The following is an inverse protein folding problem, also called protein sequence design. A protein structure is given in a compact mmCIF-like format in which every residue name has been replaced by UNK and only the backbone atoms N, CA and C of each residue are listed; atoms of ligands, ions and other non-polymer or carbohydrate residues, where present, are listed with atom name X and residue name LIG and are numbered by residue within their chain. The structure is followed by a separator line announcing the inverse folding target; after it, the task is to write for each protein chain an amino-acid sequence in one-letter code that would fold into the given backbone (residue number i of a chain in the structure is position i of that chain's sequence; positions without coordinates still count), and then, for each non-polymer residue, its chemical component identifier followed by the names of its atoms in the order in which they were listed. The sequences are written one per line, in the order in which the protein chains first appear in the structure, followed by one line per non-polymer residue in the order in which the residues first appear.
data_IF_827954463527
#
_entry.id   IF_827954463527
#
_cell.length_a   1.000
_cell.length_b   1.000
_cell.length_c   1.000
_cell.angle_alpha   90.00
_cell.angle_beta   90.00
_cell.angle_gamma   90.00
#
_symmetry.space_group_name_H-M   'P 1'
#
loop_
_entity.id
_entity.type
_entity.pdbx_description
1 polymer ?
#
# COMPACT_ATOMS: atom_id res chain seq x y z
N UNK A 1 16.11 20.89 43.10
CA UNK A 1 17.60 20.41 43.34
C UNK A 1 18.09 21.32 42.47
N UNK A 2 19.59 21.80 42.60
CA UNK A 2 20.36 22.21 41.60
C UNK A 2 20.65 20.84 40.29
N UNK A 3 20.81 21.13 38.99
CA UNK A 3 21.12 20.21 38.23
C UNK A 3 22.65 20.10 38.62
N UNK A 4 22.46 18.66 39.27
CA UNK A 4 24.21 17.75 39.44
C UNK A 4 24.91 18.06 38.75
N UNK A 5 24.32 18.48 37.09
CA UNK A 5 25.76 18.61 35.80
C UNK A 5 24.80 19.09 34.52
N UNK A 6 25.28 19.99 33.93
CA UNK A 6 25.02 20.44 32.79
C UNK A 6 25.67 19.37 31.77
N UNK A 7 25.59 18.58 30.27
CA UNK A 7 26.30 18.43 29.80
C UNK A 7 25.55 18.61 28.17
N UNK A 8 26.88 19.56 27.72
CA UNK A 8 26.13 20.11 25.80
C UNK A 8 25.60 18.45 25.00
N UNK A 9 24.79 18.82 24.77
CA UNK A 9 23.99 17.72 23.69
C UNK A 9 24.77 17.62 22.45
N UNK A 10 25.59 16.05 22.64
CA UNK A 10 26.67 15.98 21.09
C UNK A 10 25.46 16.18 20.02
N UNK A 11 24.15 16.13 20.07
CA UNK A 11 23.48 16.09 18.21
C UNK A 11 22.96 17.20 18.44
N UNK A 12 23.25 18.18 18.90
CA UNK A 12 22.88 19.83 18.61
C UNK A 12 24.06 20.73 18.53
N UNK A 13 23.88 21.30 17.30
CA UNK A 13 25.23 22.29 17.61
C UNK A 13 24.42 23.57 17.78
N UNK A 14 25.74 24.34 19.02
CA UNK A 14 25.44 25.50 19.20
C UNK A 14 25.47 26.58 18.62
N UNK A 15 24.45 27.89 18.64
CA UNK A 15 24.35 28.82 17.88
C UNK A 15 24.19 30.00 17.89
N UNK A 16 24.32 30.78 17.63
CA UNK A 16 25.11 32.36 17.86
C UNK A 16 23.78 33.26 17.15
N UNK A 17 23.35 34.42 18.15
CA UNK A 17 22.64 35.11 17.73
C UNK A 17 22.96 36.43 18.17
N UNK A 18 23.27 37.27 16.81
CA UNK A 18 23.79 38.50 17.16
C UNK A 18 22.90 39.36 17.25
N UNK A 19 23.06 40.76 18.45
CA UNK A 19 22.42 41.25 18.99
C UNK A 19 22.99 42.98 18.54
N UNK A 20 22.82 43.51 17.73
CA UNK A 20 22.87 44.84 17.70
C UNK A 20 22.10 45.91 17.87
N UNK A 21 22.20 47.16 17.22
CA UNK A 21 21.22 48.30 17.23
C UNK A 21 20.44 48.45 16.41
N UNK A 22 19.87 47.88 15.83
CA UNK A 22 18.45 47.21 15.19
C UNK A 22 17.69 46.32 15.74
N UNK A 23 18.30 45.31 16.52
CA UNK A 23 17.32 44.53 17.18
C UNK A 23 17.83 44.08 18.71
N UNK A 24 18.17 45.51 19.51
CA UNK A 24 18.65 45.39 20.89
C UNK A 24 17.58 45.51 21.65
N UNK A 25 16.38 45.43 21.23
CA UNK A 25 14.86 45.39 22.09
C UNK A 25 14.88 44.06 22.86
N UNK A 26 13.92 43.87 23.95
CA UNK A 26 13.37 42.57 24.02
C UNK A 26 12.55 41.78 23.20
N UNK A 27 11.80 42.48 22.07
CA UNK A 27 11.07 42.04 21.13
C UNK A 27 12.29 41.91 19.82
N UNK A 28 13.30 42.13 19.45
CA UNK A 28 14.54 42.07 18.61
C UNK A 28 15.16 40.70 19.06
N UNK A 29 15.39 40.92 20.17
CA UNK A 29 16.08 39.24 20.59
C UNK A 29 15.04 38.53 20.74
N UNK A 30 13.76 38.51 20.70
CA UNK A 30 12.73 37.71 21.01
C UNK A 30 13.53 36.75 19.79
N UNK A 31 12.84 37.65 18.86
CA UNK A 31 12.53 37.77 17.27
C UNK A 31 14.01 37.31 16.78
N UNK A 32 15.06 37.54 17.06
CA UNK A 32 16.77 36.91 16.65
C UNK A 32 16.72 35.57 17.44
N UNK A 33 16.28 35.18 18.46
CA UNK A 33 16.47 34.10 18.88
C UNK A 33 15.69 33.38 18.30
N UNK A 34 14.20 33.40 17.90
CA UNK A 34 13.54 32.40 17.15
C UNK A 34 13.34 32.05 15.33
N UNK A 35 14.40 32.99 15.16
CA UNK A 35 14.46 33.47 13.25
C UNK A 35 16.16 32.20 13.17
N UNK A 36 16.85 32.32 14.42
CA UNK A 36 17.68 31.36 14.72
C UNK A 36 17.71 29.69 14.23
N UNK A 37 16.43 29.42 14.61
CA UNK A 37 15.78 28.28 14.77
C UNK A 37 16.49 27.28 15.68
N UNK A 38 17.56 27.58 16.27
CA UNK A 38 18.57 26.72 17.44
C UNK A 38 18.16 25.74 18.76
N UNK A 39 16.60 25.07 18.24
CA UNK A 39 16.30 24.47 19.28
C UNK A 39 15.42 24.75 20.43
N UNK A 40 15.33 26.43 20.43
CA UNK A 40 14.74 26.92 21.52
C UNK A 40 13.72 27.82 20.89
N UNK A 41 12.73 28.16 22.05
CA UNK A 41 11.68 28.93 21.42
C UNK A 41 11.68 30.59 22.78
N UNK A 42 11.29 31.50 22.15
CA UNK A 42 11.91 32.53 23.08
C UNK A 42 10.51 33.41 23.16
N UNK A 43 9.94 34.13 23.74
CA UNK A 43 8.77 34.45 24.33
C UNK A 43 8.87 35.94 25.30
N UNK A 44 7.61 36.50 25.15
CA UNK A 44 7.88 37.85 26.33
C UNK A 44 6.41 37.63 26.94
N UNK A 45 6.96 37.66 28.22
CA UNK A 45 5.91 37.58 29.38
C UNK A 45 6.11 38.82 30.47
N UNK A 46 4.73 39.28 29.85
CA UNK A 46 4.72 40.71 31.53
C UNK A 46 3.95 39.59 32.86
N UNK A 47 4.65 40.14 33.51
CA UNK A 47 4.02 39.72 35.02
C UNK A 47 3.08 40.50 35.87
N UNK A 48 2.64 41.37 35.12
CA UNK A 48 2.01 42.62 35.93
C UNK A 48 2.59 43.68 36.30
N UNK A 49 3.63 43.61 36.03
CA UNK A 49 5.02 44.68 36.66
C UNK A 49 5.92 44.98 35.50
N UNK A 50 6.82 44.23 34.98
CA UNK A 50 7.69 44.08 34.14
C UNK A 50 7.52 43.22 33.17
N UNK A 51 7.84 43.48 31.37
CA UNK A 51 7.96 42.47 30.83
C UNK A 51 9.39 41.51 31.15
N UNK A 52 9.35 40.19 30.85
CA UNK A 52 10.36 39.36 31.04
C UNK A 52 10.57 38.45 29.79
N UNK A 53 12.08 38.30 29.15
CA UNK A 53 12.06 37.21 28.14
C UNK A 53 12.40 35.54 28.79
N UNK A 54 11.34 34.78 28.53
CA UNK A 54 11.35 33.64 28.68
C UNK A 54 11.78 32.36 27.58
N UNK A 55 13.18 31.36 27.94
CA UNK A 55 12.94 30.88 26.81
C UNK A 55 12.94 29.62 27.31
N UNK A 56 12.59 28.61 25.83
CA UNK A 56 12.20 27.09 26.72
C UNK A 56 12.82 26.35 25.53
N UNK A 57 13.09 25.31 26.10
CA UNK A 57 13.41 24.01 25.04
C UNK A 57 12.64 23.62 24.16
N UNK A 58 12.95 23.30 22.98
CA UNK A 58 11.73 22.48 21.89
C UNK A 58 11.88 21.01 21.95
N UNK A 59 12.77 20.63 23.09
CA UNK A 59 12.64 19.37 23.55
C UNK A 59 12.80 19.41 24.86
N UNK A 60 12.75 17.86 25.65
CA UNK A 60 12.12 17.54 26.47
C UNK A 60 13.44 16.84 26.85
N UNK A 61 13.74 16.50 28.20
CA UNK A 61 14.54 15.64 28.90
C UNK A 61 16.00 16.56 29.29
N UNK A 62 16.60 15.91 30.28
CA UNK A 62 17.95 16.66 31.08
C UNK A 62 18.94 17.13 30.35
N UNK A 63 18.98 16.14 29.23
CA UNK A 63 20.07 16.52 27.88
C UNK A 63 19.98 17.68 26.95
N UNK A 64 18.57 18.28 27.63
CA UNK A 64 18.38 19.37 26.54
C UNK A 64 18.33 20.77 27.00
N UNK A 65 18.80 20.84 28.05
CA UNK A 65 19.01 21.99 29.05
C UNK A 65 19.42 22.60 28.36
N UNK A 66 19.49 24.64 28.68
CA UNK A 66 19.75 24.95 28.09
C UNK A 66 20.51 25.86 28.60
N UNK A 67 22.24 26.55 28.19
CA UNK A 67 23.03 26.98 28.59
C UNK A 67 23.12 28.65 27.74
N UNK A 68 23.39 29.44 28.00
CA UNK A 68 23.58 31.21 27.14
C UNK A 68 24.58 31.68 27.63
N UNK A 69 25.65 31.64 26.81
CA UNK A 69 27.14 32.45 26.71
C UNK A 69 26.77 33.88 26.42
N UNK A 70 27.25 35.30 26.49
CA UNK A 70 27.02 36.27 26.12
C UNK A 70 28.21 36.91 25.88
N UNK A 71 28.27 37.67 24.84
CA UNK A 71 29.08 38.34 24.78
C UNK A 71 28.94 39.90 24.79
N UNK A 72 29.07 40.75 25.90
CA UNK A 72 28.50 42.14 26.09
C UNK A 72 29.66 43.08 25.43
N UNK A 73 29.46 44.44 25.33
CA UNK A 73 29.83 45.77 24.44
C UNK A 73 30.64 46.07 25.64
N UNK A 74 30.60 45.52 27.03
CA UNK A 74 31.46 46.10 28.21
C UNK A 74 32.73 45.18 28.26
N UNK A 75 32.36 44.04 27.53
CA UNK A 75 33.37 43.11 27.74
C UNK A 75 33.31 41.84 29.14
N UNK A 76 32.00 42.29 30.03
CA UNK A 76 31.96 41.61 31.26
C UNK A 76 30.44 40.59 31.32
N UNK A 77 31.05 39.60 30.67
CA UNK A 77 29.63 38.33 30.02
C UNK A 77 28.78 38.33 30.98
N UNK A 78 29.07 38.60 32.49
CA UNK A 78 28.69 37.90 33.73
C UNK A 78 28.01 38.97 34.71
N UNK A 79 27.59 39.84 34.44
CA UNK A 79 27.16 41.52 35.31
C UNK A 79 25.70 40.77 35.06
N UNK A 80 25.07 41.74 35.88
CA UNK A 80 23.53 42.13 35.86
C UNK A 80 23.11 43.32 34.83
N UNK A 81 23.82 43.78 34.05
CA UNK A 81 24.03 44.52 33.20
C UNK A 81 23.82 44.62 31.07
N UNK A 82 23.47 45.56 30.38
CA UNK A 82 23.48 44.93 29.22
C UNK A 82 22.62 43.71 28.94
N UNK A 83 23.12 43.03 27.57
CA UNK A 83 23.08 42.02 27.38
C UNK A 83 23.50 40.73 28.49
N UNK A 84 24.41 41.07 29.41
CA UNK A 84 24.48 39.92 30.35
C UNK A 84 23.92 39.29 31.65
N UNK A 85 22.41 39.98 31.15
CA UNK A 85 21.44 40.10 32.18
C UNK A 85 20.40 38.47 31.27
N UNK A 86 21.29 38.45 30.48
CA UNK A 86 20.72 36.61 29.73
C UNK A 86 21.42 35.91 29.34
N UNK A 87 22.79 36.28 30.41
CA UNK A 87 23.46 35.05 30.44
C UNK A 87 22.81 33.81 31.25
N UNK A 88 22.92 32.63 30.99
CA UNK A 88 22.44 31.43 31.92
C UNK A 88 23.48 30.37 31.89
N UNK A 89 24.48 30.16 32.98
CA UNK A 89 25.24 28.63 32.80
C UNK A 89 24.08 28.00 34.62
N UNK A 90 23.79 26.84 33.96
CA UNK A 90 23.32 26.23 35.49
C UNK A 90 24.37 25.89 35.99
N UNK A 91 25.53 25.73 36.00
CA UNK A 91 26.47 25.18 36.59
C UNK A 91 27.17 26.48 37.53
N UNK A 92 26.44 27.81 36.58
CA UNK A 92 27.72 28.79 37.58
C UNK A 92 26.81 29.06 38.62
N UNK A 93 27.46 30.21 40.09
CA UNK A 93 27.34 30.95 40.79
C UNK A 93 26.07 32.23 40.61
N UNK A 94 24.87 32.54 41.27
CA UNK A 94 24.05 33.38 40.92
C UNK A 94 24.69 34.97 40.90
N UNK A 95 24.26 35.72 39.40
CA UNK A 95 24.76 36.85 39.12
C UNK A 95 26.43 36.51 38.84
N UNK A 96 26.96 35.48 38.39
CA UNK A 96 28.04 35.04 37.71
C UNK A 96 27.88 34.39 36.56
N UNK A 97 27.16 34.61 35.60
CA UNK A 97 26.92 34.19 34.72
C UNK A 97 25.26 33.42 34.66
N UNK A 98 24.87 33.13 36.02
CA UNK A 98 23.44 32.97 36.09
C UNK A 98 22.68 34.11 36.38
N UNK A 99 22.14 34.89 35.40
CA UNK A 99 21.81 35.87 35.64
C UNK A 99 19.75 35.84 35.44
N UNK A 100 19.54 34.88 34.23
CA UNK A 100 18.40 34.24 33.96
C UNK A 100 17.92 33.09 35.35
N UNK A 101 16.82 33.16 35.57
CA UNK A 101 16.54 32.04 36.29
C UNK A 101 15.57 30.80 35.73
N UNK A 102 15.84 29.56 36.47
CA UNK A 102 15.18 28.75 35.73
C UNK A 102 13.57 28.15 36.56
N UNK A 103 12.50 28.54 35.87
CA UNK A 103 11.28 28.23 36.12
C UNK A 103 10.60 26.62 36.14
N UNK A 104 11.15 25.53 35.31
CA UNK A 104 11.13 24.40 34.98
C UNK A 104 12.53 23.57 35.10
N UNK A 105 12.77 22.63 35.84
CA UNK A 105 14.09 22.09 35.37
C UNK A 105 13.74 20.79 34.21
N UNK A 106 14.71 20.77 33.39
CA UNK A 106 14.10 19.45 32.23
C UNK A 106 14.87 18.41 33.37
N UNK A 107 14.01 17.26 32.62
CA UNK A 107 13.70 16.29 33.63
C UNK A 107 13.34 15.08 32.47
N UNK A 108 14.27 14.03 32.22
CA UNK A 108 13.56 12.83 31.97
C UNK A 108 12.59 12.09 32.48
N UNK A 109 11.63 11.18 31.23
CA UNK A 109 10.91 10.54 31.55
C UNK A 109 11.39 9.24 32.62
N UNK A 110 10.76 8.41 33.15
CA UNK A 110 11.21 7.37 33.81
C UNK A 110 10.01 6.45 34.56
N UNK A 111 10.11 5.23 33.50
CA UNK A 111 9.91 4.05 33.71
C UNK A 111 10.28 3.07 34.15
N UNK A 112 9.50 1.98 34.97
CA UNK A 112 9.50 0.79 34.97
C UNK A 112 8.53 -0.32 34.33
N UNK A 113 9.56 -1.14 33.30
CA UNK A 113 9.18 -1.94 32.41
C UNK A 113 9.12 -3.04 32.72
N UNK A 114 8.63 -3.99 33.55
CA UNK A 114 8.67 -5.49 33.97
C UNK A 114 9.84 -5.54 35.13
N UNK A 115 9.99 -4.24 35.45
CA UNK A 115 11.47 -4.40 36.56
C UNK A 115 12.42 -3.75 36.05
N UNK A 116 12.38 -3.67 35.07
CA UNK A 116 13.07 -2.98 34.01
C UNK A 116 13.28 -1.23 34.21
N UNK A 117 14.51 -0.62 34.73
CA UNK A 117 14.69 0.73 34.88
C UNK A 117 14.67 1.47 33.18
N UNK A 118 13.66 2.62 32.27
CA UNK A 118 13.88 2.90 31.73
C UNK A 118 14.09 4.35 31.47
N UNK A 119 14.84 5.28 31.36
CA UNK A 119 15.05 6.36 31.05
C UNK A 119 15.25 7.05 29.83
N UNK A 120 14.38 8.26 29.76
CA UNK A 120 14.17 8.67 28.15
C UNK A 120 13.85 10.16 28.25
N UNK A 121 14.52 10.91 27.48
CA UNK A 121 14.63 12.50 27.14
C UNK A 121 13.11 12.44 26.77
N UNK A 122 12.01 11.79 26.29
CA UNK A 122 10.56 12.42 25.76
C UNK A 122 9.77 10.81 26.23
N UNK A 123 8.25 11.79 26.85
CA UNK A 123 7.15 11.16 26.53
C UNK A 123 6.39 10.42 25.70
N UNK A 124 7.39 10.70 24.68
CA UNK A 124 7.21 9.48 23.48
C UNK A 124 7.82 8.68 23.25
N UNK A 125 8.10 7.79 23.40
CA UNK A 125 8.95 6.32 23.53
C UNK A 125 8.92 5.47 22.76
N UNK A 126 9.59 5.10 21.48
CA UNK A 126 9.74 4.14 20.09
C UNK A 126 10.46 2.55 20.52
N UNK A 127 11.69 2.99 21.45
CA UNK A 127 12.71 2.41 21.40
C UNK A 127 12.88 1.20 22.98
N UNK A 128 11.83 1.31 23.62
CA UNK A 128 12.26 0.98 24.73
C UNK A 128 11.57 -0.90 24.60
N UNK A 129 10.23 -0.60 24.03
CA UNK A 129 10.21 -1.92 24.02
C UNK A 129 9.52 -2.21 22.22
N UNK A 130 10.27 -3.30 21.16
CA UNK A 130 10.74 -3.50 20.25
C UNK A 130 9.40 -3.90 19.96
N UNK A 131 9.00 -2.79 18.23
CA UNK A 131 7.33 -2.51 17.74
C UNK A 131 6.30 -1.87 18.65
N UNK A 132 6.84 -0.97 19.78
CA UNK A 132 5.20 -0.43 20.29
C UNK A 132 6.04 1.10 20.74
N UNK A 133 4.72 1.74 20.53
CA UNK A 133 5.56 3.29 21.02
C UNK A 133 4.30 3.32 22.24
N UNK A 134 4.98 4.07 23.20
CA UNK A 134 4.32 4.43 24.53
C UNK A 134 4.31 5.70 24.70
N UNK A 135 2.94 6.11 24.74
CA UNK A 135 3.17 7.64 24.84
C UNK A 135 2.76 7.95 26.43
N UNK A 136 3.45 8.56 27.01
CA UNK A 136 3.15 8.87 28.67
C UNK A 136 2.46 9.83 28.97
N UNK A 137 1.32 10.01 29.19
CA UNK A 137 0.54 11.15 29.62
C UNK A 137 0.51 11.47 30.87
N UNK A 138 0.51 10.66 32.21
CA UNK A 138 0.70 10.66 33.57
C UNK A 138 1.67 10.01 34.33
N UNK A 139 2.33 10.21 35.73
CA UNK A 139 2.57 9.21 36.14
C UNK A 139 1.58 8.62 36.79
N UNK A 140 1.97 7.35 37.01
CA UNK A 140 1.07 6.26 37.57
C UNK A 140 0.66 6.76 39.06
N UNK A 141 -0.21 6.68 39.50
CA UNK A 141 -0.14 6.80 41.10
C UNK A 141 0.10 5.53 41.89
N UNK A 142 0.94 5.27 41.79
CA UNK A 142 1.47 3.59 42.59
C UNK A 142 1.03 2.54 42.47
N UNK A 143 0.05 2.55 40.95
CA UNK A 143 -0.29 1.32 40.83
C UNK A 143 0.60 0.71 38.92
N UNK A 144 0.47 -0.58 38.90
CA UNK A 144 1.30 -0.66 37.52
C UNK A 144 -0.12 -0.65 36.50
N UNK A 145 0.20 -0.03 35.34
CA UNK A 145 -0.39 0.18 34.15
C UNK A 145 0.12 -1.17 33.39
N UNK A 146 -1.24 -2.20 33.16
CA UNK A 146 -1.16 -3.26 32.47
C UNK A 146 -1.23 -3.15 31.05
N UNK A 147 -0.31 -3.44 29.85
CA UNK A 147 -0.47 -3.08 28.89
C UNK A 147 -0.64 -4.53 28.58
N UNK A 148 -1.30 -4.54 27.72
CA UNK A 148 -1.58 -5.58 26.77
C UNK A 148 -1.90 -5.51 25.33
N UNK A 149 -0.96 -6.33 24.53
CA UNK A 149 -1.18 -6.66 23.08
C UNK A 149 -1.98 -7.43 22.33
N UNK A 150 -2.86 -7.13 21.70
CA UNK A 150 -3.14 -8.10 21.33
C UNK A 150 -4.05 -8.33 19.37
N UNK A 151 -4.13 -8.98 18.74
CA UNK A 151 -4.30 -8.78 17.41
C UNK A 151 -5.81 -7.93 17.27
N UNK A 152 -5.73 -7.29 16.03
CA UNK A 152 -6.62 -6.58 15.86
C UNK A 152 -8.00 -7.33 14.97
N UNK A 153 -8.82 -8.35 15.80
CA UNK A 153 -9.73 -8.80 15.10
C UNK A 153 -10.84 -8.09 14.25
N UNK A 154 -11.03 -6.59 14.31
CA UNK A 154 -11.73 -6.01 13.78
C UNK A 154 -11.26 -5.85 12.40
N UNK A 155 -10.24 -4.94 11.96
CA UNK A 155 -9.81 -5.50 10.76
C UNK A 155 -9.45 -6.58 9.81
N UNK A 156 -9.59 -7.65 10.42
CA UNK A 156 -9.63 -8.79 9.50
C UNK A 156 -11.41 -8.66 9.35
N UNK A 157 -12.42 -8.65 10.26
CA UNK A 157 -13.68 -8.27 9.65
C UNK A 157 -14.26 -8.07 8.42
N UNK A 158 -13.50 -6.52 8.85
CA UNK A 158 -13.76 -5.53 7.56
C UNK A 158 -12.70 -5.99 6.28
N UNK A 159 -12.09 -6.68 6.62
CA UNK A 159 -11.25 -6.94 5.35
C UNK A 159 -11.86 -8.44 4.91
N UNK A 160 -12.47 -9.15 5.31
CA UNK A 160 -12.72 -10.34 4.88
C UNK A 160 -14.63 -10.07 4.16
N UNK A 161 -14.92 -8.80 4.39
CA UNK A 161 -16.51 -7.95 4.27
C UNK A 161 -16.19 -7.36 3.12
N UNK A 162 -15.35 -7.10 2.99
CA UNK A 162 -14.90 -5.93 1.77
C UNK A 162 -14.49 -6.76 1.13
N UNK A 163 -13.78 -7.91 0.91
CA UNK A 163 -13.27 -8.91 -0.31
C UNK A 163 -14.41 -9.77 -0.55
N UNK A 164 -15.76 -10.18 0.42
CA UNK A 164 -17.04 -10.69 -0.46
C UNK A 164 -17.79 -9.88 -1.15
N UNK A 165 -17.50 -8.36 -0.47
CA UNK A 165 -18.23 -7.35 -1.10
C UNK A 165 -18.02 -6.98 -2.53
N UNK A 166 -16.59 -7.13 -2.85
CA UNK A 166 -15.73 -6.88 -4.05
C UNK A 166 -16.50 -8.11 -5.12
N UNK A 167 -15.64 -9.38 -4.61
CA UNK A 167 -16.32 -10.63 -5.58
C UNK A 167 -17.80 -10.50 -5.83
N UNK A 168 -18.48 -10.09 -4.77
CA UNK A 168 -20.06 -10.19 -4.96
C UNK A 168 -20.60 -8.91 -5.95
N UNK A 169 -19.88 -7.51 -6.33
CA UNK A 169 -20.08 -7.08 -7.04
C UNK A 169 -19.48 -7.13 -8.62
N UNK A 170 -18.23 -8.05 -8.04
CA UNK A 170 -17.82 -8.95 -9.75
C UNK A 170 -18.51 -9.63 -10.10
N UNK A 171 -19.29 -10.56 -9.21
CA UNK A 171 -20.38 -11.44 -9.84
C UNK A 171 -21.79 -10.98 -10.18
N UNK A 172 -22.01 -9.63 -10.13
CA UNK A 172 -23.34 -9.12 -10.58
C UNK A 172 -22.79 -8.19 -11.82
N UNK A 173 -21.53 -7.94 -12.11
CA UNK A 173 -21.33 -7.03 -13.15
C UNK A 173 -21.58 -8.11 -14.31
N UNK A 174 -20.57 -9.47 -13.82
CA UNK A 174 -20.20 -10.52 -15.14
C UNK A 174 -21.68 -11.08 -14.84
N UNK A 175 -22.65 -11.12 -14.51
CA UNK A 175 -24.08 -11.83 -14.62
C UNK A 175 -24.64 -11.21 -15.35
N UNK A 176 -24.38 -9.78 -15.38
CA UNK A 176 -25.82 -8.55 -15.80
C UNK A 176 -24.65 -8.56 -17.14
N UNK A 177 -23.70 -8.61 -17.76
CA UNK A 177 -23.25 -8.64 -18.95
C UNK A 177 -23.40 -10.23 -19.37
N UNK A 178 -23.28 -11.51 -19.29
CA UNK A 178 -23.72 -12.42 -19.64
C UNK A 178 -24.80 -12.99 -19.32
N UNK A 179 -26.00 -12.56 -18.93
CA UNK A 179 -27.16 -13.16 -18.69
C UNK A 179 -28.27 -13.58 -20.34
N UNK A 180 -28.61 -14.31 -20.02
CA UNK A 180 -29.51 -14.84 -20.76
C UNK A 180 -31.18 -13.89 -20.51
N UNK A 181 -32.00 -13.84 -21.17
CA UNK A 181 -33.41 -13.09 -21.09
C UNK A 181 -34.12 -13.84 -22.50
N UNK A 182 -35.05 -14.28 -21.96
CA UNK A 182 -36.01 -15.17 -22.85
C UNK A 182 -36.69 -14.46 -23.89
N UNK A 183 -36.86 -13.22 -23.02
CA UNK A 183 -37.89 -12.02 -24.44
C UNK A 183 -36.68 -11.45 -25.45
N UNK A 184 -35.54 -11.44 -25.47
CA UNK A 184 -34.24 -11.41 -26.18
C UNK A 184 -34.19 -9.75 -25.52
N UNK A 185 -35.19 -9.18 -24.66
CA UNK A 185 -34.85 -7.60 -24.90
C UNK A 185 -33.90 -7.28 -24.01
N UNK A 186 -33.75 -8.13 -23.12
CA UNK A 186 -32.72 -7.64 -21.54
C UNK A 186 -31.47 -8.64 -21.63
N UNK A 187 -31.17 -9.51 -22.73
CA UNK A 187 -30.05 -9.91 -22.32
C UNK A 187 -28.68 -9.56 -22.71
N UNK A 188 -27.44 -9.66 -22.08
CA UNK A 188 -26.59 -8.97 -21.69
C UNK A 188 -25.76 -9.32 -22.77
N UNK A 189 -24.96 -8.10 -22.86
CA UNK A 189 -24.06 -7.74 -23.99
C UNK A 189 -23.07 -8.70 -24.16
N UNK A 190 -22.45 -9.45 -23.08
CA UNK A 190 -21.19 -10.60 -23.67
C UNK A 190 -22.15 -11.91 -23.74
N UNK A 191 -23.42 -12.01 -23.72
CA UNK A 191 -23.96 -13.30 -23.77
C UNK A 191 -23.62 -14.06 -24.76
N UNK A 192 -23.19 -15.14 -24.35
CA UNK A 192 -22.18 -16.51 -25.05
C UNK A 192 -20.51 -16.23 -24.52
N UNK A 193 -20.31 -14.89 -24.71
CA UNK A 193 -18.69 -15.02 -24.86
C UNK A 193 -17.69 -15.56 -23.83
N UNK A 194 -16.91 -16.19 -24.12
CA UNK A 194 -16.19 -17.78 -23.98
C UNK A 194 -15.11 -16.47 -22.49
N UNK A 195 -14.79 -15.57 -23.10
CA UNK A 195 -13.63 -15.02 -21.87
C UNK A 195 -14.28 -14.27 -20.55
N UNK A 196 -15.83 -13.69 -21.02
CA UNK A 196 -16.22 -13.89 -19.55
C UNK A 196 -16.28 -14.82 -19.07
N UNK A 197 -17.07 -16.50 -19.78
CA UNK A 197 -16.97 -17.26 -18.70
C UNK A 197 -15.94 -18.07 -18.04
N UNK A 198 -14.79 -17.88 -19.12
CA UNK A 198 -13.48 -18.39 -18.39
C UNK A 198 -12.93 -17.27 -17.10
N UNK A 199 -13.20 -16.09 -16.97
CA UNK A 199 -12.71 -15.09 -15.96
C UNK A 199 -13.45 -15.92 -14.95
N UNK A 200 -15.19 -15.35 -14.66
CA UNK A 200 -16.11 -16.31 -13.98
C UNK A 200 -15.72 -17.44 -13.72
N UNK A 201 -14.76 -18.49 -13.98
CA UNK A 201 -14.69 -19.81 -13.73
C UNK A 201 -13.12 -19.85 -13.14
N UNK A 202 -12.51 -18.99 -13.77
CA UNK A 202 -10.89 -19.13 -13.24
C UNK A 202 -11.21 -18.50 -11.94
N UNK A 203 -11.72 -17.37 -11.50
CA UNK A 203 -11.90 -16.91 -10.30
C UNK A 203 -12.73 -17.68 -8.98
N UNK A 204 -13.78 -17.86 -10.02
CA UNK A 204 -14.49 -19.19 -8.98
C UNK A 204 -13.76 -20.49 -8.83
N UNK A 205 -13.08 -21.02 -9.36
CA UNK A 205 -11.73 -22.44 -9.38
C UNK A 205 -11.40 -21.35 -8.09
N UNK A 206 -10.47 -20.54 -7.62
CA UNK A 206 -9.60 -19.86 -6.69
C UNK A 206 -10.54 -19.88 -4.95
N UNK A 207 -11.42 -19.08 -5.22
CA UNK A 207 -12.22 -19.01 -4.04
C UNK A 207 -12.89 -20.18 -3.62
N UNK A 208 -13.19 -21.39 -4.70
CA UNK A 208 -13.34 -22.63 -4.21
C UNK A 208 -12.27 -23.33 -3.68
N UNK A 209 -11.29 -23.48 -3.83
CA UNK A 209 -10.00 -24.22 -4.04
C UNK A 209 -9.98 -24.23 -2.27
N UNK A 210 -9.93 -25.52 -1.80
CA UNK A 210 -9.03 -25.58 -0.27
C UNK A 210 -7.47 -25.45 -0.15
N UNK A 211 -7.41 -24.99 0.43
CA UNK A 211 -5.99 -23.80 0.69
C UNK A 211 -5.46 -24.86 1.92
N UNK A 212 -4.46 -25.81 1.99
CA UNK A 212 -3.67 -26.06 2.90
C UNK A 212 -2.88 -24.82 3.68
N UNK A 213 -3.33 -25.38 4.55
CA UNK A 213 -2.64 -23.98 5.40
C UNK A 213 -1.35 -24.55 6.72
N UNK A 214 -2.00 -25.73 6.78
CA UNK A 214 -1.20 -26.54 7.84
C UNK A 214 -1.48 -26.44 9.21
N UNK A 215 -2.75 -25.77 8.94
CA UNK A 215 -3.97 -25.71 10.15
C UNK A 215 -5.47 -26.41 10.00
N UNK A 216 -6.31 -25.51 10.88
CA UNK A 216 -7.19 -26.37 10.77
C UNK A 216 -8.13 -25.37 9.72
N UNK A 217 -7.71 -24.13 9.21
CA UNK A 217 -8.83 -23.78 8.16
C UNK A 217 -8.22 -23.61 7.31
N UNK A 218 -8.78 -24.24 6.23
CA UNK A 218 -8.40 -24.58 5.00
C UNK A 218 -9.18 -24.14 3.54
N UNK A 219 -10.28 -23.66 4.01
CA UNK A 219 -11.40 -23.18 2.73
C UNK A 219 -12.25 -21.75 3.26
N UNK A 220 -12.48 -20.85 2.59
CA UNK A 220 -13.60 -19.97 3.17
C UNK A 220 -14.85 -20.37 3.60
N UNK A 221 -15.27 -21.44 3.60
CA UNK A 221 -16.60 -21.92 4.19
C UNK A 221 -15.96 -21.94 6.12
N UNK A 222 -14.98 -22.17 6.28
CA UNK A 222 -14.02 -22.55 7.50
C UNK A 222 -14.25 -21.13 8.43
N UNK A 223 -14.37 -20.09 7.67
CA UNK A 223 -14.37 -19.10 8.11
C UNK A 223 -15.58 -18.49 8.01
N UNK A 224 -16.99 -18.93 7.38
CA UNK A 224 -18.28 -18.13 7.34
C UNK A 224 -18.30 -17.78 6.44
N UNK A 225 -18.10 -17.78 4.84
CA UNK A 225 -17.86 -17.62 4.26
C UNK A 225 -18.48 -18.51 2.84
N UNK A 226 -19.18 -18.44 2.37
CA UNK A 226 -20.70 -20.17 1.64
C UNK A 226 -20.98 -19.37 0.20
N UNK A 227 -20.81 -20.14 -0.92
CA UNK A 227 -21.30 -19.57 -2.11
C UNK A 227 -23.00 -19.78 -2.21
N UNK A 228 -23.30 -19.08 -2.51
CA UNK A 228 -25.18 -18.84 -2.69
C UNK A 228 -25.18 -19.62 -3.93
N UNK A 229 -26.36 -20.43 -4.47
CA UNK A 229 -27.25 -20.38 -5.99
C UNK A 229 -26.56 -19.53 -7.20
N UNK A 230 -26.87 -18.14 -6.81
CA UNK A 230 -26.63 -17.71 -7.86
C UNK A 230 -24.91 -16.93 -7.84
N UNK A 231 -23.70 -17.75 -7.61
CA UNK A 231 -22.59 -17.57 -7.19
C UNK A 231 -22.37 -16.53 -6.44
N UNK A 232 -22.80 -15.76 -5.84
CA UNK A 232 -22.20 -15.04 -4.68
C UNK A 232 -21.72 -15.56 -3.79
N UNK A 233 -21.55 -14.76 -2.66
CA UNK A 233 -20.80 -15.43 -1.04
C UNK A 233 -21.86 -14.88 -0.26
N UNK A 234 -22.01 -15.71 0.13
CA UNK A 234 -22.42 -14.99 1.98
C UNK A 234 -21.75 -14.85 3.01
N UNK A 235 -21.57 -14.12 3.85
CA UNK A 235 -20.95 -14.49 4.90
C UNK A 235 -21.38 -14.11 6.33
N UNK A 236 -21.48 -15.38 6.51
CA UNK A 236 -21.56 -15.49 8.31
C UNK A 236 -21.18 -14.79 9.34
N UNK A 237 -21.56 -13.33 10.06
CA UNK A 237 -20.45 -12.86 10.77
C UNK A 237 -20.10 -13.59 12.36
N UNK A 238 -21.11 -14.30 12.16
CA UNK A 238 -21.04 -15.24 13.87
C UNK A 238 -19.74 -16.42 13.50
N UNK A 239 -19.80 -17.01 12.43
CA UNK A 239 -18.58 -17.70 11.97
C UNK A 239 -17.37 -17.11 12.15
N UNK A 240 -17.39 -16.43 11.18
CA UNK A 240 -16.03 -15.48 11.00
C UNK A 240 -15.55 -14.64 12.44
N UNK A 241 -16.72 -14.27 13.64
CA UNK A 241 -15.99 -13.87 14.87
C UNK A 241 -15.61 -14.70 15.23
N UNK A 242 -15.97 -16.19 15.74
CA UNK A 242 -15.28 -17.40 15.99
C UNK A 242 -14.09 -18.15 15.48
N UNK A 243 -14.05 -17.93 14.43
CA UNK A 243 -12.97 -18.16 13.15
C UNK A 243 -11.59 -17.28 13.86
N UNK A 244 -11.88 -15.96 13.99
CA UNK A 244 -10.99 -15.28 14.20
C UNK A 244 -10.42 -15.02 15.19
N UNK A 245 -11.27 -15.02 16.38
CA UNK A 245 -10.39 -15.33 17.96
C UNK A 245 -9.91 -16.48 18.06
N UNK A 246 -9.98 -17.62 17.19
CA UNK A 246 -9.10 -19.18 17.74
C UNK A 246 -8.35 -19.56 16.17
N UNK A 247 -8.46 -18.77 15.32
CA UNK A 247 -7.79 -19.43 14.27
C UNK A 247 -6.87 -18.14 13.34
N UNK A 248 -6.40 -16.76 14.26
CA UNK A 248 -6.00 -15.79 13.78
C UNK A 248 -5.08 -16.18 12.62
N UNK A 249 -4.05 -17.18 12.74
CA UNK A 249 -2.48 -17.21 12.11
C UNK A 249 -3.57 -17.88 10.76
N UNK A 250 -4.38 -18.71 10.79
CA UNK A 250 -4.77 -19.80 9.78
C UNK A 250 -5.46 -18.73 9.20
N UNK A 251 -6.01 -17.79 9.38
CA UNK A 251 -7.23 -17.11 8.36
C UNK A 251 -6.20 -16.22 7.72
N UNK A 252 -5.30 -15.76 8.27
CA UNK A 252 -4.12 -14.38 8.24
C UNK A 252 -3.25 -15.79 6.64
N UNK A 253 -2.76 -16.91 6.88
CA UNK A 253 -2.56 -17.87 5.89
C UNK A 253 -3.89 -18.27 5.10
N UNK A 254 -4.60 -18.10 4.94
CA UNK A 254 -5.80 -18.24 4.25
C UNK A 254 -6.09 -17.30 3.05
N UNK A 255 -5.55 -16.04 3.51
CA UNK A 255 -5.29 -14.92 2.13
C UNK A 255 -4.34 -14.84 1.56
N UNK A 256 -3.11 -14.41 2.47
CA UNK A 256 -1.62 -14.24 2.38
C UNK A 256 -0.87 -15.35 1.82
N UNK A 257 0.37 -15.06 1.06
CA UNK A 257 0.94 -15.77 1.18
C UNK A 257 2.08 -15.93 2.64
N UNK A 258 1.78 -17.26 2.97
CA UNK A 258 2.54 -17.65 4.11
C UNK A 258 3.82 -18.90 3.94
N UNK A 259 4.08 -19.23 4.92
CA UNK A 259 4.91 -20.68 5.30
C UNK A 259 4.95 -21.01 7.01
N UNK A 260 4.52 -22.00 6.97
CA UNK A 260 4.26 -22.61 8.62
C UNK A 260 5.51 -23.95 8.78
N UNK A 261 6.12 -23.72 9.67
CA UNK A 261 7.10 -24.82 9.72
C UNK A 261 6.76 -25.77 11.55
N UNK A 262 7.12 -27.10 11.26
CA UNK A 262 7.31 -27.44 12.20
C UNK A 262 8.14 -27.43 13.38
N UNK A 263 9.00 -26.68 12.97
CA UNK A 263 10.13 -26.65 13.96
C UNK A 263 9.96 -25.04 14.16
N UNK A 264 10.47 -25.18 15.49
CA UNK A 264 9.83 -23.70 15.81
C UNK A 264 11.42 -23.03 15.92
N UNK A 265 12.78 -23.57 15.31
CA UNK A 265 13.72 -22.83 14.97
C UNK A 265 13.71 -22.80 13.53
N UNK A 266 13.09 -23.15 12.90
CA UNK A 266 12.41 -22.30 11.19
C UNK A 266 11.71 -21.40 11.42
N UNK A 267 12.18 -20.42 10.80
CA UNK A 267 11.55 -18.82 10.21
C UNK A 267 11.38 -18.96 8.42
N UNK A 268 9.72 -18.54 8.42
CA UNK A 268 10.07 -17.86 6.87
C UNK A 268 10.80 -16.81 6.69
N UNK A 269 11.56 -16.31 5.52
CA UNK A 269 12.11 -15.41 5.25
C UNK A 269 11.43 -15.04 4.26
N UNK A 270 10.57 -15.52 2.83
CA UNK A 270 10.25 -14.89 2.03
C UNK A 270 10.09 -16.28 0.75
N UNK A 271 9.56 -15.95 -0.60
CA UNK A 271 9.75 -16.83 -1.43
C UNK A 271 9.60 -15.91 -3.13
N UNK A 272 9.91 -16.84 -3.56
CA UNK A 272 9.61 -16.04 -5.09
C UNK A 272 7.91 -16.40 -5.71
N UNK A 273 7.77 -16.12 -7.18
CA UNK A 273 6.62 -16.02 -7.93
C UNK A 273 6.91 -17.87 -8.69
N UNK A 274 7.85 -18.39 -8.61
CA UNK A 274 8.57 -19.72 -8.75
C UNK A 274 7.83 -20.59 -7.65
N UNK A 275 7.85 -20.51 -6.24
CA UNK A 275 7.51 -21.02 -5.25
C UNK A 275 6.22 -21.95 -5.66
N UNK A 276 6.16 -22.95 -5.33
CA UNK A 276 4.93 -23.67 -5.41
C UNK A 276 4.04 -24.17 -4.06
N UNK A 277 2.65 -23.97 -4.01
CA UNK A 277 2.20 -23.95 -2.99
C UNK A 277 2.37 -25.90 -2.32
N UNK A 278 3.02 -25.68 -1.13
CA UNK A 278 3.45 -27.36 -1.04
C UNK A 278 3.96 -27.59 0.64
N UNK A 279 3.88 -29.31 1.10
CA UNK A 279 4.30 -29.30 2.29
C UNK A 279 6.18 -30.01 1.79
N UNK A 280 7.28 -29.17 2.64
CA UNK A 280 8.39 -29.08 2.01
C UNK A 280 9.31 -30.00 2.87
N UNK A 281 9.76 -31.77 3.54
CA UNK A 281 10.33 -31.98 4.25
C UNK A 281 11.78 -30.97 4.23
N UNK A 282 12.63 -30.72 5.18
CA UNK A 282 13.66 -30.14 5.83
C UNK A 282 14.84 -30.94 6.14
N UNK A 283 16.03 -31.32 6.13
CA UNK A 283 16.86 -31.85 6.44
C UNK A 283 18.41 -30.68 6.65
N UNK A 284 19.12 -30.69 7.77
CA UNK A 284 20.07 -29.82 7.69
C UNK A 284 21.62 -31.07 8.22
N UNK A 285 22.08 -30.53 7.18
CA UNK A 285 23.50 -31.70 7.10
C UNK A 285 25.07 -30.66 7.74
N UNK A 286 24.28 -29.57 7.73
CA UNK A 286 25.32 -27.92 8.68
C UNK A 286 24.71 -26.61 9.14
N UNK A 287 24.63 -26.60 10.65
CA UNK A 287 23.79 -25.03 10.76
C UNK A 287 24.73 -23.93 10.11
N UNK A 288 24.57 -23.04 9.69
CA UNK A 288 24.98 -21.26 8.99
C UNK A 288 25.29 -21.30 10.78
N UNK A 289 26.58 -19.83 10.21
CA UNK A 289 26.32 -19.27 11.12
C UNK A 289 27.23 -17.55 10.30
N UNK A 290 27.41 -16.58 11.26
CA UNK A 290 27.38 -15.52 10.55
C UNK A 290 29.21 -15.55 9.36
N UNK A 291 30.05 -17.15 9.60
CA UNK A 291 31.55 -17.41 8.94
C UNK A 291 30.81 -18.85 7.84
N UNK A 292 29.75 -19.41 8.34
CA UNK A 292 29.54 -20.49 7.81
C UNK A 292 28.08 -20.46 6.81
N UNK A 293 28.04 -21.28 5.52
CA UNK A 293 26.93 -21.11 5.16
C UNK A 293 26.11 -22.59 5.53
N UNK A 294 24.85 -22.24 5.86
CA UNK A 294 24.33 -23.77 6.16
C UNK A 294 24.29 -24.81 4.68
N UNK A 295 24.20 -25.84 4.97
CA UNK A 295 23.97 -26.82 4.06
C UNK A 295 22.32 -27.71 4.64
N UNK A 296 21.73 -28.11 4.00
CA UNK A 296 20.57 -28.62 3.91
C UNK A 296 19.71 -28.91 2.79
N UNK A 297 18.62 -29.80 2.65
CA UNK A 297 17.65 -30.35 1.51
C UNK A 297 16.42 -30.02 1.84
N UNK A 298 15.76 -29.34 0.77
CA UNK A 298 14.35 -28.58 0.88
C UNK A 298 14.18 -29.42 -0.20
N UNK A 299 12.54 -30.62 0.40
CA UNK A 299 11.78 -31.63 -0.33
C UNK A 299 12.86 -32.66 -1.34
N UNK A 300 13.99 -32.98 -0.05
CA UNK A 300 15.35 -34.04 -0.68
C UNK A 300 15.96 -32.97 -1.61
N UNK A 301 15.97 -31.97 -2.05
CA UNK A 301 16.54 -31.39 -2.89
C UNK A 301 17.99 -30.90 -2.51
N UNK A 302 19.06 -30.75 -2.40
CA UNK A 302 19.82 -29.63 -1.99
C UNK A 302 20.04 -28.55 -2.09
N UNK A 303 19.14 -27.57 -1.54
CA UNK A 303 19.02 -26.00 -1.32
C UNK A 303 20.32 -24.86 -1.40
N UNK A 304 20.27 -24.11 -1.87
CA UNK A 304 21.12 -22.69 -2.15
C UNK A 304 21.47 -22.26 -0.65
N UNK A 305 22.35 -22.35 0.33
CA UNK A 305 22.78 -22.11 1.57
C UNK A 305 23.43 -20.52 1.86
N UNK A 306 22.99 -19.41 2.75
CA UNK A 306 23.71 -18.44 2.78
C UNK A 306 23.39 -18.17 4.40
N UNK A 307 24.59 -17.91 4.86
CA UNK A 307 24.90 -17.64 6.27
C UNK A 307 23.62 -18.69 6.95
N UNK A 308 22.36 -18.50 7.89
CA UNK A 308 21.71 -18.90 8.70
C UNK A 308 20.33 -19.38 7.42
N UNK A 309 20.60 -19.17 6.61
CA UNK A 309 19.79 -19.19 6.05
C UNK A 309 19.78 -20.39 4.27
N UNK A 310 18.60 -21.54 4.09
CA UNK A 310 18.51 -22.12 3.33
C UNK A 310 17.32 -22.08 2.10
N UNK A 311 17.58 -22.22 0.94
CA UNK A 311 17.19 -21.38 -0.40
C UNK A 311 16.59 -22.62 -1.09
N UNK A 312 15.43 -23.04 -1.84
CA UNK A 312 14.98 -23.50 -2.46
C UNK A 312 15.53 -23.85 -3.70
N UNK A 313 16.25 -24.93 -4.36
CA UNK A 313 16.42 -24.86 -5.52
C UNK A 313 16.02 -24.49 -6.47
N UNK A 314 16.21 -24.35 -8.10
CA UNK A 314 16.06 -24.09 -9.07
C UNK A 314 15.53 -25.16 -9.75
N UNK A 315 14.45 -25.06 -10.02
CA UNK A 315 13.85 -26.16 -10.68
C UNK A 315 12.83 -27.31 -9.91
N UNK A 316 13.15 -27.00 -8.43
CA UNK A 316 12.05 -27.73 -7.88
C UNK A 316 10.90 -26.81 -7.31
N UNK A 317 10.05 -27.81 -6.66
CA UNK A 317 8.32 -27.18 -6.70
C UNK A 317 9.03 -26.31 -5.25
N UNK A 318 9.88 -26.55 -4.57
CA UNK A 318 10.22 -25.07 -3.26
C UNK A 318 11.34 -24.23 -4.22
N UNK A 319 11.65 -23.89 -5.10
CA UNK A 319 12.29 -22.75 -5.78
C UNK A 319 11.91 -21.32 -5.64
N UNK A 320 13.27 -20.71 -4.05
CA UNK A 320 12.86 -19.48 -4.22
C UNK A 320 12.48 -19.24 -2.55
N UNK A 321 11.53 -20.45 -2.24
CA UNK A 321 11.41 -20.45 -0.62
C UNK A 321 12.83 -20.35 0.15
N UNK A 322 12.96 -19.08 1.23
CA UNK A 322 13.99 -18.90 1.97
C UNK A 322 12.84 -19.36 3.48
N UNK A 323 13.97 -19.68 4.11
CA UNK A 323 13.58 -20.00 5.48
C UNK A 323 15.07 -19.49 6.12
N UNK A 324 14.79 -19.28 7.07
CA UNK A 324 15.85 -18.94 8.41
C UNK A 324 15.91 -20.56 9.28
N UNK A 325 17.42 -21.25 9.47
CA UNK A 325 17.39 -22.04 10.65
C UNK A 325 18.25 -22.09 12.12
N UNK A 326 17.46 -21.47 13.34
CA UNK A 326 18.48 -21.22 13.68
C UNK A 326 18.97 -21.86 14.87
N UNK A 327 20.09 -22.82 15.08
CA UNK A 327 20.35 -23.90 16.34
C UNK A 327 19.61 -25.21 15.80
N UNK A 328 19.94 -25.54 17.23
CA UNK A 328 19.13 -27.09 17.24
C UNK A 328 20.84 -28.47 16.09
N UNK A 329 20.04 -29.65 16.50
CA UNK A 329 20.78 -30.81 15.79
C UNK A 329 20.51 -30.50 14.81
N UNK A 330 21.72 -31.06 13.55
CA UNK A 330 21.70 -31.18 12.05
C UNK A 330 20.85 -33.20 11.94
N UNK A 331 20.40 -33.22 11.09
CA UNK A 331 19.40 -34.37 10.15
C UNK A 331 18.19 -33.54 10.16
N UNK A 332 17.20 -34.45 10.12
CA UNK A 332 15.65 -34.00 9.69
C UNK A 332 15.09 -32.93 10.79
N UNK A 333 14.50 -32.29 10.19
CA UNK A 333 13.99 -30.78 10.80
C UNK A 333 12.38 -30.63 10.28
N UNK A 334 11.83 -31.91 10.53
CA UNK A 334 10.61 -31.49 9.91
C UNK A 334 9.80 -31.07 8.75
N UNK A 335 9.05 -30.46 8.42
CA UNK A 335 8.63 -29.41 7.55
C UNK A 335 8.37 -28.38 7.42
N UNK A 336 8.57 -27.73 6.38
CA UNK A 336 7.73 -26.22 5.97
C UNK A 336 6.58 -26.40 4.97
N UNK A 337 5.30 -25.61 5.42
CA UNK A 337 4.11 -26.32 4.51
C UNK A 337 3.97 -24.71 4.16
N UNK A 338 4.51 -24.32 3.31
CA UNK A 338 4.24 -23.23 2.11
C UNK A 338 3.09 -23.10 1.14
N UNK A 339 2.36 -21.91 1.29
CA UNK A 339 0.82 -21.56 0.93
C UNK A 339 0.83 -20.01 0.30
N UNK A 340 0.28 -20.66 -1.09
CA UNK A 340 -0.41 -19.40 -1.61
C UNK A 340 -1.71 -18.91 -1.12
N UNK A 341 -2.10 -17.81 -0.60
CA UNK A 341 -3.47 -17.53 -0.02
C UNK A 341 -3.95 -17.27 -1.10
N UNK A 342 -5.41 -17.06 -0.90
CA UNK A 342 -6.33 -16.85 -2.19
C UNK A 342 -6.36 -15.69 -2.90
N UNK A 343 -5.67 -14.18 -2.12
CA UNK A 343 -5.46 -13.24 -2.51
C UNK A 343 -4.28 -13.02 -3.39
N UNK A 344 -3.05 -13.95 -2.60
CA UNK A 344 -2.04 -14.38 -3.78
C UNK A 344 -2.44 -14.61 -5.10
N UNK A 345 -3.35 -15.70 -5.22
CA UNK A 345 -3.48 -16.38 -6.32
C UNK A 345 -4.87 -15.53 -7.08
N UNK A 346 -5.22 -14.80 -6.82
CA UNK A 346 -6.51 -14.01 -7.15
C UNK A 346 -5.24 -13.11 -8.03
N UNK A 347 -4.67 -12.48 -6.96
CA UNK A 347 -3.64 -11.01 -7.58
C UNK A 347 -2.80 -12.01 -9.26
N UNK A 348 -2.37 -13.07 -8.79
CA UNK A 348 -1.72 -13.92 -10.07
C UNK A 348 -2.36 -14.18 -11.37
N UNK A 349 -3.93 -14.42 -11.08
CA UNK A 349 -5.06 -14.64 -11.76
C UNK A 349 -5.33 -12.76 -12.62
N UNK A 350 -5.68 -12.05 -11.80
CA UNK A 350 -5.90 -10.55 -12.58
C UNK A 350 -4.86 -10.00 -13.09
N UNK A 351 -3.45 -10.02 -12.11
CA UNK A 351 -2.36 -9.83 -13.15
C UNK A 351 -2.31 -10.43 -14.81
N UNK A 352 -2.48 -11.52 -15.13
CA UNK A 352 -2.55 -12.13 -16.21
C UNK A 352 -3.74 -11.55 -17.12
N UNK A 353 -4.80 -11.03 -16.54
CA UNK A 353 -5.73 -10.72 -17.35
C UNK A 353 -6.06 -9.50 -17.49
N UNK A 354 -5.19 -8.93 -16.73
CA UNK A 354 -5.49 -7.03 -16.79
C UNK A 354 -3.73 -6.57 -17.35
N UNK A 355 -3.08 -7.16 -17.76
CA UNK A 355 -2.04 -6.81 -18.45
C UNK A 355 -2.07 -6.27 -19.69
N UNK A 356 -1.02 -5.32 -20.05
CA UNK A 356 -1.59 -5.07 -21.29
C UNK A 356 -1.07 -5.90 -22.48
N UNK A 357 -0.69 -7.41 -22.21
CA UNK A 357 -0.51 -8.36 -23.38
C UNK A 357 -1.75 -9.05 -22.82
N UNK A 358 -2.56 -9.50 -21.86
CA UNK A 358 -3.26 -9.96 -21.08
C UNK A 358 -4.16 -10.27 -22.42
N UNK A 359 -5.21 -11.35 -21.88
CA UNK A 359 -6.61 -11.65 -22.39
C UNK A 359 -7.96 -10.65 -22.91
N UNK A 360 -8.04 -9.48 -21.76
CA UNK A 360 -8.39 -8.81 -21.64
C UNK A 360 -8.27 -7.90 -22.92
N UNK A 361 -6.78 -7.05 -22.88
CA UNK A 361 -6.18 -6.49 -23.95
C UNK A 361 -6.35 -7.17 -25.45
N UNK A 362 -5.89 -8.23 -25.66
CA UNK A 362 -6.01 -8.75 -26.47
C UNK A 362 -7.37 -8.94 -27.33
N UNK A 363 -8.42 -8.89 -26.50
CA UNK A 363 -10.32 -9.24 -26.56
C UNK A 363 -10.33 -7.68 -27.47
N UNK A 364 -9.96 -6.57 -26.81
CA UNK A 364 -10.27 -5.41 -26.90
C UNK A 364 -9.87 -5.05 -28.11
N UNK A 365 -8.20 -5.51 -28.40
CA UNK A 365 -7.72 -5.22 -30.15
C UNK A 365 -8.40 -5.72 -31.10
N UNK A 366 -8.91 -7.60 -30.53
CA UNK A 366 -10.07 -7.92 -31.71
C UNK A 366 -10.79 -7.03 -32.25
N UNK A 367 -11.60 -6.86 -31.07
CA UNK A 367 -12.96 -5.98 -31.50
C UNK A 367 -12.69 -4.07 -31.85
N UNK A 368 -11.69 -3.92 -31.42
CA UNK A 368 -11.42 -2.83 -32.27
C UNK A 368 -10.94 -2.79 -33.81
N UNK A 369 -9.92 -3.85 -34.27
CA UNK A 369 -9.44 -4.11 -35.40
C UNK A 369 -11.20 -4.89 -36.57
N UNK A 370 -12.40 -5.51 -35.46
CA UNK A 370 -13.25 -6.39 -36.26
C UNK A 370 -14.28 -4.71 -36.83
N UNK A 371 -13.98 -3.70 -35.76
CA UNK A 371 -14.96 -2.49 -35.81
C UNK A 371 -14.24 -1.65 -37.56
N UNK A 372 -12.96 -1.24 -37.37
CA UNK A 372 -12.15 -1.34 -38.24
C UNK A 372 -12.21 -1.58 -39.41
N UNK A 373 -12.33 -2.75 -39.70
CA UNK A 373 -12.69 -4.06 -40.71
C UNK A 373 -14.29 -3.12 -41.24
N UNK A 374 -15.30 -3.43 -40.57
CA UNK A 374 -16.85 -3.14 -41.01
C UNK A 374 -16.60 -1.55 -41.34
N UNK A 375 -16.25 -0.62 -40.42
CA UNK A 375 -15.69 0.64 -41.43
C UNK A 375 -15.42 0.73 -42.44
N UNK A 376 -14.71 0.32 -43.21
CA UNK A 376 -14.13 0.20 -44.59
C UNK A 376 -15.05 -0.41 -45.12
N UNK A 377 -15.72 -1.65 -44.99
CA UNK A 377 -16.63 -2.48 -45.88
C UNK A 377 -17.76 -1.63 -46.05
N UNK A 378 -18.28 -0.74 -44.73
CA UNK A 378 -19.15 0.09 -45.01
C UNK A 378 -18.57 1.29 -46.22
N UNK A 379 -17.55 1.43 -46.20
CA UNK A 379 -17.38 3.33 -47.21
C UNK A 379 -17.40 2.18 -48.31
N UNK A 380 -16.69 1.46 -48.65
CA UNK A 380 -16.66 0.66 -49.93
C UNK A 380 -18.01 0.44 -50.44
N UNK A 381 -18.90 -0.06 -49.45
CA UNK A 381 -20.42 -0.15 -49.95
C UNK A 381 -21.27 0.87 -50.53
N UNK A 382 -20.68 1.77 -49.38
CA UNK A 382 -21.20 3.76 -50.52
C UNK A 382 -21.02 4.18 -51.25
N UNK A 383 -19.26 3.72 -51.38
CA UNK A 383 -18.76 3.96 -53.03
C UNK A 383 -19.29 3.51 -54.05
N UNK A 384 -19.84 1.53 -53.99
CA UNK A 384 -20.70 1.22 -54.66
C UNK A 384 -21.87 1.39 -55.30
N UNK A 385 -22.12 2.10 -54.67
CA UNK A 385 -24.05 2.50 -54.07
C UNK A 385 -24.08 3.32 -55.31
N UNK A 386 -22.90 4.44 -54.96
CA UNK A 386 -22.66 5.91 -55.74
C UNK A 386 -22.17 5.51 -56.68
N UNK A 387 -21.42 5.12 -57.47
CA UNK A 387 -20.72 3.97 -59.04
C UNK A 387 -22.28 3.63 -59.45
N UNK A 388 -23.01 2.98 -58.79
CA UNK A 388 -24.34 1.93 -59.48
C UNK A 388 -25.19 3.26 -59.73
N UNK A 389 -25.77 4.10 -58.43
CA UNK A 389 -26.46 5.24 -59.12
C UNK A 389 -26.19 6.28 -59.98
N UNK A 390 -24.78 6.82 -59.75
CA UNK A 390 -24.43 7.55 -61.22
C UNK A 390 -24.63 6.47 -62.81
N UNK A 391 -24.20 5.49 -62.68
CA UNK A 391 -24.80 4.37 -63.96
C UNK A 391 -26.04 4.34 -64.45
N UNK A 392 -26.93 4.37 -63.42
CA UNK A 392 -28.45 4.09 -63.09
C UNK A 392 -29.34 5.56 -64.20
N UNK A 393 -28.22 6.33 -63.75
CA UNK A 393 -28.44 8.35 -64.19
C UNK A 393 -28.50 7.96 -65.29
N UNK A 394 -26.98 7.66 -65.81
CA UNK A 394 -26.55 7.61 -67.33
C UNK A 394 -27.47 7.04 -68.14
N UNK A 395 -27.92 5.55 -67.64
CA UNK A 395 -28.41 4.62 -68.57
C UNK A 395 -30.14 5.21 -68.85
N UNK A 396 -30.52 6.03 -67.77
CA UNK A 396 -31.86 6.49 -67.71
C UNK A 396 -31.78 7.86 -68.83
N UNK A 397 -31.12 8.77 -68.45
CA UNK A 397 -31.17 10.16 -69.81
C UNK A 397 -30.32 9.67 -71.21
N UNK A 398 -29.94 8.23 -71.49
CA UNK A 398 -29.53 7.82 -72.95
C UNK A 398 -30.86 7.14 -73.05
N UNK A 399 -31.73 6.68 -72.54
CA UNK A 399 -33.41 5.77 -72.94
C UNK A 399 -33.91 7.35 -72.84
N UNK A 400 -34.03 8.18 -72.32
CA UNK A 400 -35.16 9.50 -72.81
C UNK A 400 -34.52 10.28 -73.92
N UNK A 401 -32.99 10.50 -74.10
CA UNK A 401 -32.98 10.84 -75.56
C UNK A 401 -32.99 9.86 -76.69
N UNK A 402 -33.08 8.78 -76.15
CA UNK A 402 -33.48 7.88 -77.38
C UNK A 402 -34.81 7.28 -77.75
N UNK A 403 -35.78 7.36 -76.54
CA UNK A 403 -37.21 7.57 -76.42
C UNK A 403 -37.65 8.61 -77.40
N UNK A 404 -36.72 9.92 -76.95
CA UNK A 404 -37.08 11.32 -77.65
C UNK A 404 -37.16 11.42 -79.22
N UNK A 405 -35.51 10.62 -79.44
CA UNK A 405 -35.30 10.40 -81.39
C UNK A 405 -36.23 9.20 -81.81
N UNK A 406 -36.56 8.16 -81.16
CA UNK A 406 -37.90 7.82 -81.92
C UNK A 406 -39.66 7.95 -82.46
N UNK A 407 -39.66 9.15 -81.02
CA UNK A 407 -40.52 10.04 -80.87
C UNK A 407 -40.46 11.08 -82.29
N UNK A 408 -39.50 11.40 -82.53
CA UNK A 408 -38.95 12.34 -83.39
C UNK A 408 -39.10 11.75 -85.36
N UNK A 409 -38.64 10.38 -85.05
CA UNK A 409 -38.45 9.92 -86.03
C UNK A 409 -39.72 9.53 -86.35
N UNK A 410 -40.67 8.67 -85.17
CA UNK A 410 -42.16 8.38 -85.86
C UNK A 410 -43.25 9.74 -86.13
N UNK A 411 -42.79 10.94 -85.39
CA UNK A 411 -43.62 12.34 -85.93
C UNK A 411 -43.28 12.38 -87.83
N UNK A 412 -41.66 12.11 -88.06
CA UNK A 412 -41.28 12.39 -89.58
C UNK A 412 -42.21 11.28 -90.21
N UNK A 413 -42.20 9.94 -89.73
CA UNK A 413 -42.79 9.02 -90.22
C UNK A 413 -44.41 8.52 -91.07
N UNK A 414 -44.79 9.24 -89.69
CA UNK A 414 -46.47 9.86 -89.53
C UNK A 414 -46.57 11.15 -90.71
N UNK A 415 -45.46 11.74 -90.78
CA UNK A 415 -45.74 13.48 -91.45
C UNK A 415 -45.65 12.56 -93.03
N UNK A 416 -44.89 11.69 -93.27
CA UNK A 416 -44.11 11.75 -94.53
C UNK A 416 -45.23 10.39 -95.45
N UNK A 417 -45.87 9.79 -94.57
CA UNK A 417 -47.33 9.01 -94.61
C UNK A 417 -48.79 9.85 -95.30
N UNK A 418 -48.55 10.67 -93.85
CA UNK A 418 -49.78 11.95 -94.65
C UNK A 418 -49.40 12.53 -95.75
N UNK A 419 -48.32 12.81 -96.08
CA UNK A 419 -48.08 13.73 -97.50
C UNK A 419 -48.24 12.68 -98.58
N UNK A 420 -47.62 11.26 -98.16
CA UNK A 420 -48.05 9.87 -99.86
C UNK A 420 -49.63 9.81 -99.46
N UNK A 421 -50.68 9.77 -98.77
CA UNK A 421 -52.07 9.69 -98.97
C UNK A 421 -52.58 11.00 -99.01
N UNK A 422 -52.03 12.13 -99.41
CA UNK A 422 -52.94 13.23 -99.94
C UNK A 422 -52.25 13.35 -101.54
N UNK A 423 -51.65 12.59 -102.34
CA UNK A 423 -51.90 13.09 -103.42
C UNK A 423 -52.36 11.22 -103.91
#
# INVERSE_FOLDING_TARGET
ATPASFTANPDKAAFEVTIDSSNNTLAGVRDAINAANGGVTATIVNDGSANRLVITSKETGEINGIKITVADDDGNPTDNTGLSRLAYDPLASNGSGKNMSQLQAPLNALLNIDGIDVVKASNTVSDAVEGITLNLLTTSNSQAINLGVASDQTKIKESVTAFVDAYNKLNDTLRNLTKFDETGKSSGKLLGDATARSITSQIKSVVTKVVDTGGTVTSLTDIGVSFQLDGKLALDSTKLSTAVANHFDDIAALFSTSAKATDAQITYLGNTSKTQSGTYPITVSQIGSDITNMVGTMNGVAGNGLNQELIGATGDASEGLRIKVTGGSTGARGTVTFVKGYAAQLDDILDGLLDDDGILAARTDGISSSVKRLERQTDAFNLKLTVIEKRYREQYTRLDTLLSSLQNTSSYLSQQISALSNN
#
